data_IF_204343864816
#
_entry.id   IF_204343864816
#
_cell.length_a   1.000
_cell.length_b   1.000
_cell.length_c   1.000
_cell.angle_alpha   90.00
_cell.angle_beta   90.00
_cell.angle_gamma   90.00
#
_symmetry.space_group_name_H-M   'P 1'
#
loop_
_entity.id
_entity.type
_entity.pdbx_description
1 polymer ?
#
# COMPACT_ATOMS: atom_id res chain seq x y z
N UNK A 1 -6.68 -34.94 -96.42
CA UNK A 1 -6.32 -33.49 -96.55
C UNK A 1 -6.29 -32.74 -95.30
N UNK A 2 -5.38 -31.84 -95.02
CA UNK A 2 -5.07 -30.58 -94.12
C UNK A 2 -5.15 -30.70 -92.98
N UNK A 3 -4.34 -30.42 -92.19
CA UNK A 3 -4.19 -30.33 -90.81
C UNK A 3 -4.88 -28.73 -90.74
N UNK A 4 -4.85 -28.28 -89.15
CA UNK A 4 -4.30 -27.00 -88.64
C UNK A 4 -5.07 -26.72 -86.99
N UNK A 5 -3.69 -26.55 -86.21
CA UNK A 5 -3.83 -26.09 -85.17
C UNK A 5 -4.66 -25.70 -83.86
N UNK A 6 -4.37 -26.57 -82.71
CA UNK A 6 -4.00 -25.65 -81.40
C UNK A 6 -4.41 -24.48 -80.88
N UNK A 7 -5.31 -24.64 -79.90
CA UNK A 7 -4.87 -23.49 -78.99
C UNK A 7 -5.14 -23.68 -77.48
N UNK A 8 -4.31 -23.86 -76.67
CA UNK A 8 -4.24 -24.51 -75.18
C UNK A 8 -4.93 -23.39 -74.32
N UNK A 9 -5.68 -23.45 -73.37
CA UNK A 9 -5.98 -22.62 -72.22
C UNK A 9 -6.25 -23.57 -71.18
N UNK A 10 -5.15 -24.22 -70.46
CA UNK A 10 -5.63 -24.36 -69.11
C UNK A 10 -6.08 -23.83 -68.04
N UNK A 11 -7.30 -23.86 -67.27
CA UNK A 11 -7.21 -23.35 -66.69
C UNK A 11 -7.24 -24.47 -65.32
N UNK A 12 -6.54 -23.68 -64.68
CA UNK A 12 -6.43 -24.28 -63.16
C UNK A 12 -8.03 -24.20 -62.26
N UNK A 13 -8.20 -25.47 -62.14
CA UNK A 13 -9.15 -25.43 -61.34
C UNK A 13 -8.65 -26.26 -60.07
N UNK A 14 -8.40 -25.35 -58.94
CA UNK A 14 -7.62 -25.92 -57.58
C UNK A 14 -8.67 -26.82 -56.85
N UNK A 15 -8.69 -28.10 -56.81
CA UNK A 15 -9.36 -28.64 -56.33
C UNK A 15 -9.29 -28.49 -54.99
N UNK A 16 -9.92 -27.90 -54.04
CA UNK A 16 -9.70 -28.01 -52.54
C UNK A 16 -9.95 -29.33 -52.23
N UNK A 17 -9.39 -30.18 -51.63
CA UNK A 17 -9.58 -31.47 -50.81
C UNK A 17 -9.63 -30.82 -49.70
N UNK A 18 -10.44 -30.84 -48.93
CA UNK A 18 -10.61 -30.31 -47.74
C UNK A 18 -10.55 -31.81 -46.95
N UNK A 19 -9.23 -32.03 -46.31
CA UNK A 19 -8.63 -32.86 -45.64
C UNK A 19 -9.68 -32.76 -44.31
N UNK A 20 -10.47 -33.14 -43.82
CA UNK A 20 -10.83 -33.18 -42.22
C UNK A 20 -9.87 -33.80 -41.67
N UNK A 21 -8.95 -33.24 -40.70
CA UNK A 21 -7.87 -33.71 -39.88
C UNK A 21 -8.65 -34.15 -38.35
N UNK A 22 -9.53 -35.21 -38.41
CA UNK A 22 -10.18 -35.80 -37.44
C UNK A 22 -8.40 -35.36 -36.10
N UNK A 23 -9.65 -34.64 -34.67
CA UNK A 23 -8.39 -34.86 -33.98
C UNK A 23 -8.68 -36.08 -32.92
N UNK A 24 -7.56 -36.15 -32.42
CA UNK A 24 -7.86 -37.87 -31.35
C UNK A 24 -8.28 -36.79 -30.03
N UNK A 25 -9.33 -37.79 -29.70
CA UNK A 25 -9.79 -37.59 -28.30
C UNK A 25 -9.59 -37.13 -26.97
N UNK A 26 -9.81 -35.57 -26.68
CA UNK A 26 -9.02 -35.13 -25.95
C UNK A 26 -8.73 -36.14 -24.27
N UNK A 27 -7.64 -35.71 -23.98
CA UNK A 27 -8.24 -36.71 -22.33
C UNK A 27 -9.14 -35.65 -21.80
N UNK A 28 -9.11 -36.73 -20.89
CA UNK A 28 -10.30 -36.39 -19.51
C UNK A 28 -9.65 -34.87 -18.85
N UNK A 29 -10.10 -33.94 -18.30
CA UNK A 29 -10.11 -32.99 -17.95
C UNK A 29 -10.00 -33.88 -16.25
N UNK A 30 -8.73 -33.73 -16.16
CA UNK A 30 -8.39 -33.95 -14.48
C UNK A 30 -9.04 -33.08 -13.85
N UNK A 31 -10.17 -33.37 -12.95
CA UNK A 31 -10.74 -32.85 -12.09
C UNK A 31 -9.73 -32.41 -11.17
N UNK A 32 -9.98 -31.09 -10.64
CA UNK A 32 -9.00 -30.28 -9.37
C UNK A 32 -9.52 -31.15 -8.23
N UNK A 33 -8.72 -31.43 -7.23
CA UNK A 33 -8.72 -32.08 -6.31
C UNK A 33 -9.73 -30.86 -5.62
N UNK A 34 -10.37 -31.10 -4.43
CA UNK A 34 -11.03 -30.34 -3.63
C UNK A 34 -9.80 -30.02 -2.62
N UNK A 35 -9.88 -28.01 -2.61
CA UNK A 35 -8.65 -27.50 -2.36
C UNK A 35 -8.49 -28.15 -0.73
N UNK A 36 -7.42 -28.77 -0.38
CA UNK A 36 -7.22 -29.31 0.98
C UNK A 36 -7.80 -28.36 2.16
N UNK A 37 -8.74 -28.91 3.31
CA UNK A 37 -8.64 -28.06 4.23
C UNK A 37 -7.05 -27.52 4.56
N UNK A 38 -7.48 -26.18 5.49
CA UNK A 38 -6.23 -25.53 6.00
C UNK A 38 -5.36 -25.92 7.07
N UNK A 39 -4.46 -26.21 7.26
CA UNK A 39 -3.21 -27.06 8.56
C UNK A 39 -3.60 -26.33 9.59
N UNK A 40 -3.81 -26.66 10.64
CA UNK A 40 -3.69 -26.33 12.32
C UNK A 40 -3.26 -24.82 12.10
N UNK A 41 -2.09 -24.50 11.81
CA UNK A 41 -1.56 -23.69 11.69
C UNK A 41 -2.18 -22.39 11.03
N UNK A 42 -2.65 -22.85 9.78
CA UNK A 42 -2.97 -22.22 8.43
C UNK A 42 -4.33 -21.22 9.15
N UNK A 43 -5.21 -22.14 10.12
CA UNK A 43 -6.32 -22.23 10.96
C UNK A 43 -5.72 -20.57 11.91
N UNK A 44 -4.24 -21.03 12.60
CA UNK A 44 -4.50 -20.12 13.95
C UNK A 44 -4.19 -18.87 13.66
N UNK A 45 -3.19 -18.96 12.34
CA UNK A 45 -3.23 -17.53 11.88
C UNK A 45 -4.25 -17.18 11.49
N UNK A 46 -5.17 -17.53 10.83
CA UNK A 46 -6.42 -16.96 9.72
C UNK A 46 -7.65 -16.71 11.24
N UNK A 47 -7.78 -17.39 12.34
CA UNK A 47 -8.56 -16.96 12.98
C UNK A 47 -7.98 -15.95 14.55
N UNK A 48 -6.44 -15.36 14.44
CA UNK A 48 -6.13 -14.45 15.49
C UNK A 48 -5.90 -13.44 14.55
N UNK A 49 -5.73 -13.50 13.21
CA UNK A 49 -6.32 -12.04 12.16
C UNK A 49 -7.94 -11.97 12.55
N UNK A 50 -8.33 -12.62 11.95
CA UNK A 50 -10.06 -12.45 11.94
C UNK A 50 -10.65 -11.81 13.46
N UNK A 51 -9.84 -12.49 14.36
CA UNK A 51 -10.58 -12.04 15.60
C UNK A 51 -10.55 -10.30 16.26
N UNK A 52 -9.17 -10.00 15.63
CA UNK A 52 -8.73 -8.53 15.70
C UNK A 52 -9.17 -7.83 14.95
N UNK A 53 -9.72 -8.53 13.54
CA UNK A 53 -10.92 -7.91 12.49
C UNK A 53 -12.05 -7.27 13.12
N UNK A 54 -12.55 -8.32 13.51
CA UNK A 54 -14.33 -8.20 14.43
C UNK A 54 -14.70 -7.02 15.14
N UNK A 55 -13.29 -6.73 16.35
CA UNK A 55 -13.00 -6.16 16.83
C UNK A 55 -12.98 -4.82 16.34
N UNK A 56 -12.86 -4.36 14.44
CA UNK A 56 -12.70 -2.48 14.65
C UNK A 56 -13.68 -2.93 13.01
N UNK A 57 -14.55 -3.97 13.15
CA UNK A 57 -15.96 -4.06 12.04
C UNK A 57 -15.13 -4.23 10.62
N UNK A 58 -14.29 -4.93 10.34
CA UNK A 58 -14.14 -5.07 9.03
C UNK A 58 -14.40 -7.00 8.97
N UNK A 59 -14.56 -6.81 7.73
CA UNK A 59 -14.94 -8.04 6.67
C UNK A 59 -13.20 -9.67 7.18
N UNK A 60 -13.83 -10.37 7.63
CA UNK A 60 -12.90 -11.40 7.65
C UNK A 60 -11.95 -11.56 6.22
N UNK A 61 -10.82 -11.92 6.66
CA UNK A 61 -9.63 -12.46 5.74
C UNK A 61 -10.25 -14.18 4.96
N UNK A 62 -9.60 -14.34 4.06
CA UNK A 62 -9.85 -15.78 3.73
C UNK A 62 -8.75 -16.37 3.30
N UNK A 63 -7.82 -17.72 4.04
CA UNK A 63 -6.63 -17.98 3.22
C UNK A 63 -6.17 -18.84 2.42
N UNK A 64 -5.28 -18.26 1.56
CA UNK A 64 -4.98 -18.20 0.24
C UNK A 64 -3.85 -19.08 0.37
N UNK A 65 -3.74 -20.09 -0.21
CA UNK A 65 -2.77 -21.32 -0.71
C UNK A 65 -1.61 -20.70 -1.70
N UNK A 66 -1.69 -19.83 -2.84
CA UNK A 66 -0.88 -19.09 -3.47
C UNK A 66 0.15 -18.42 -2.42
N UNK A 67 -0.82 -17.65 -1.48
CA UNK A 67 0.03 -16.25 -0.94
C UNK A 67 0.96 -18.13 0.41
N UNK A 68 0.38 -18.58 0.76
CA UNK A 68 1.33 -19.25 2.12
C UNK A 68 2.38 -20.05 1.13
N UNK A 69 2.10 -20.50 0.15
CA UNK A 69 3.11 -20.66 -0.90
C UNK A 69 4.38 -19.99 -0.81
N UNK A 70 4.08 -18.75 -1.41
CA UNK A 70 4.67 -17.57 -1.72
C UNK A 70 5.66 -17.22 0.06
N UNK A 71 5.07 -17.24 0.87
CA UNK A 71 5.34 -17.02 1.75
C UNK A 71 6.48 -17.91 2.84
N UNK A 72 6.30 -18.88 2.33
CA UNK A 72 6.72 -20.68 2.57
C UNK A 72 8.56 -20.08 1.75
N UNK A 73 8.33 -19.77 0.65
CA UNK A 73 9.37 -19.55 -0.48
C UNK A 73 10.11 -18.55 0.31
N UNK A 74 9.48 -17.62 0.74
CA UNK A 74 10.32 -16.10 1.24
C UNK A 74 11.55 -16.83 2.51
N UNK A 75 10.18 -17.35 3.53
CA UNK A 75 10.88 -17.41 4.88
C UNK A 75 12.45 -18.89 4.84
N UNK A 76 12.22 -19.59 3.66
CA UNK A 76 12.85 -20.64 3.62
C UNK A 76 14.34 -19.85 2.65
N UNK A 77 14.04 -19.27 1.85
CA UNK A 77 15.22 -18.00 1.31
C UNK A 77 15.86 -17.45 2.31
N UNK A 78 14.86 -16.48 3.68
CA UNK A 78 15.78 -15.95 4.03
C UNK A 78 16.41 -16.19 5.45
N UNK A 79 16.01 -17.71 5.76
CA UNK A 79 16.63 -18.74 6.78
C UNK A 79 18.37 -19.66 5.54
N UNK A 80 17.90 -20.42 4.42
CA UNK A 80 18.89 -20.65 3.71
C UNK A 80 19.70 -19.17 3.08
N UNK A 81 19.77 -18.74 3.00
CA UNK A 81 20.32 -17.48 2.22
C UNK A 81 20.79 -16.00 2.53
N UNK A 82 20.03 -15.53 3.98
CA UNK A 82 20.13 -14.46 4.34
C UNK A 82 20.11 -14.56 5.82
N UNK A 83 20.82 -15.23 6.96
CA UNK A 83 21.03 -15.37 8.22
C UNK A 83 19.24 -15.18 9.06
N UNK A 84 18.81 -15.73 8.27
CA UNK A 84 17.52 -15.69 9.06
C UNK A 84 17.04 -13.79 9.42
N UNK A 85 17.52 -13.23 8.30
CA UNK A 85 17.01 -11.94 8.91
C UNK A 85 15.46 -11.44 7.73
N UNK A 86 14.82 -10.49 8.19
CA UNK A 86 13.77 -9.79 7.78
C UNK A 86 13.69 -9.38 5.92
N UNK A 87 12.99 -9.91 5.23
CA UNK A 87 13.12 -9.87 3.61
C UNK A 87 12.55 -8.51 3.25
N UNK A 88 13.42 -8.14 2.37
CA UNK A 88 12.77 -7.22 1.83
C UNK A 88 11.62 -6.88 0.99
N UNK A 89 10.34 -6.45 1.54
CA UNK A 89 9.33 -6.46 0.69
C UNK A 89 8.82 -5.54 0.01
N UNK A 90 9.82 -4.13 -0.34
CA UNK A 90 9.32 -3.09 -0.71
C UNK A 90 8.70 -3.11 -2.06
N UNK A 91 9.29 -4.54 -2.94
CA UNK A 91 8.93 -4.65 -4.19
C UNK A 91 7.73 -5.67 -4.72
N UNK A 92 7.53 -5.99 -3.21
CA UNK A 92 6.00 -7.09 -3.32
C UNK A 92 5.32 -6.20 -3.79
N UNK A 93 4.20 -7.00 -4.79
CA UNK A 93 2.96 -7.15 -4.99
C UNK A 93 1.95 -7.31 -4.23
N UNK A 94 1.93 -8.42 -3.08
CA UNK A 94 1.47 -8.26 -1.19
C UNK A 94 1.86 -7.50 -0.59
N UNK A 95 0.90 -7.29 0.09
CA UNK A 95 1.03 -6.47 1.55
C UNK A 95 1.59 -7.35 2.52
N UNK A 96 2.72 -7.12 3.63
CA UNK A 96 3.61 -7.98 4.12
C UNK A 96 3.89 -7.87 5.91
N UNK A 97 3.42 -8.70 6.64
CA UNK A 97 3.99 -8.52 8.23
C UNK A 97 4.98 -8.90 7.89
N UNK A 98 6.24 -9.20 8.95
CA UNK A 98 7.30 -10.12 9.13
C UNK A 98 7.32 -9.55 11.57
N UNK A 99 7.67 -11.09 11.34
CA UNK A 99 8.45 -10.94 12.89
C UNK A 99 9.55 -12.30 13.07
N UNK A 100 10.68 -11.60 13.27
CA UNK A 100 11.84 -12.51 14.43
C UNK A 100 11.25 -12.47 15.45
N UNK A 101 11.89 -13.97 16.13
CA UNK A 101 11.58 -13.92 17.12
C UNK A 101 12.80 -15.33 18.12
N UNK A 102 13.65 -14.36 18.79
CA UNK A 102 14.65 -15.25 19.32
C UNK A 102 14.60 -16.15 20.50
N UNK A 103 15.47 -17.39 20.85
CA UNK A 103 15.09 -18.64 21.69
C UNK A 103 14.56 -19.29 20.97
N UNK A 104 13.21 -19.10 20.90
CA UNK A 104 12.30 -20.08 20.06
C UNK A 104 11.17 -20.11 19.02
N UNK A 105 10.64 -21.42 18.78
CA UNK A 105 9.32 -20.30 17.47
C UNK A 105 8.23 -20.26 18.28
N UNK A 106 7.80 -19.55 17.67
CA UNK A 106 6.35 -18.92 18.23
C UNK A 106 5.47 -19.19 17.52
N UNK A 107 4.29 -19.64 18.47
CA UNK A 107 2.94 -20.29 17.84
C UNK A 107 2.40 -18.77 16.61
N UNK A 108 1.35 -19.35 15.16
CA UNK A 108 0.83 -18.82 14.93
C UNK A 108 0.16 -17.39 15.02
N UNK A 109 -0.48 -17.78 15.87
CA UNK A 109 -1.44 -17.37 17.11
C UNK A 109 -0.54 -16.31 17.51
N UNK A 110 0.47 -16.46 18.29
CA UNK A 110 1.31 -15.51 19.44
C UNK A 110 1.56 -14.41 18.03
N UNK A 111 2.62 -14.70 17.05
CA UNK A 111 2.99 -14.07 16.29
C UNK A 111 2.02 -12.59 15.36
N UNK A 112 0.85 -13.34 15.28
CA UNK A 112 -0.30 -12.66 15.16
C UNK A 112 -0.82 -10.91 16.49
N UNK A 113 -0.87 -11.84 17.83
CA UNK A 113 -0.95 -11.02 18.84
C UNK A 113 -0.29 -9.96 19.11
N UNK A 114 1.36 -10.52 18.11
CA UNK A 114 2.41 -9.94 18.64
C UNK A 114 1.87 -8.47 17.95
N UNK A 115 1.65 -8.57 16.65
CA UNK A 115 1.20 -7.72 15.55
C UNK A 115 -0.29 -6.82 15.99
N UNK A 116 -0.92 -7.60 16.32
CA UNK A 116 -2.08 -6.93 17.21
C UNK A 116 -1.90 -5.73 18.08
N UNK A 117 -1.10 -6.17 18.99
CA UNK A 117 -0.70 -5.09 20.14
C UNK A 117 -0.24 -3.91 19.70
N UNK A 118 0.39 -3.35 18.34
CA UNK A 118 0.64 -1.93 18.35
C UNK A 118 -0.70 -1.50 18.40
N UNK A 119 -1.85 -2.27 18.22
CA UNK A 119 -3.23 -1.51 18.30
C UNK A 119 -3.33 0.09 19.70
N UNK A 120 -2.61 -0.39 20.59
CA UNK A 120 -2.41 0.38 21.67
C UNK A 120 -1.89 1.77 21.43
N UNK A 121 -1.60 1.90 20.48
CA UNK A 121 -0.60 3.12 20.14
C UNK A 121 -1.49 3.83 18.62
N UNK A 122 -2.86 3.17 18.18
CA UNK A 122 -3.21 3.56 17.29
C UNK A 122 -4.46 4.13 17.51
N UNK A 123 -4.33 5.34 17.27
CA UNK A 123 -5.67 6.16 16.64
C UNK A 123 -6.65 6.19 15.18
N UNK A 124 -7.52 6.06 15.55
CA UNK A 124 -8.73 5.51 14.17
C UNK A 124 -9.10 6.89 13.80
N UNK A 125 -9.41 7.42 14.78
CA UNK A 125 -9.95 9.41 14.36
C UNK A 125 -8.93 9.77 13.51
N UNK A 126 -7.79 9.70 13.11
CA UNK A 126 -7.04 10.91 12.16
C UNK A 126 -5.99 9.21 11.73
N UNK A 127 -6.03 7.71 11.61
CA UNK A 127 -5.39 7.27 11.28
C UNK A 127 -4.32 7.71 11.56
N UNK A 128 -3.31 8.11 13.15
CA UNK A 128 -2.08 8.29 13.39
C UNK A 128 -1.57 7.01 14.15
N UNK A 129 -0.35 7.28 14.46
CA UNK A 129 0.21 6.17 15.71
C UNK A 129 1.03 7.30 17.07
N UNK A 130 0.91 6.89 17.69
CA UNK A 130 1.70 7.17 18.94
C UNK A 130 3.33 7.85 18.82
N UNK A 131 3.54 8.95 19.16
CA UNK A 131 5.14 9.24 18.69
C UNK A 131 5.73 8.26 19.11
N UNK A 132 6.87 7.89 18.75
CA UNK A 132 8.31 6.96 18.69
C UNK A 132 7.56 5.39 18.43
N UNK A 133 6.31 5.01 18.16
CA UNK A 133 5.44 3.65 18.26
C UNK A 133 5.45 3.81 16.46
N UNK A 134 5.50 2.30 16.52
CA UNK A 134 5.13 1.80 15.38
C UNK A 134 4.01 1.03 15.21
N UNK A 135 2.84 1.14 13.90
CA UNK A 135 1.63 1.03 14.23
C UNK A 135 1.36 -0.49 12.93
N UNK A 136 2.21 -0.37 11.85
CA UNK A 136 2.34 -0.46 10.28
C UNK A 136 2.13 -2.27 10.25
N UNK A 137 2.46 -2.69 11.38
CA UNK A 137 1.95 -4.44 11.26
C UNK A 137 0.59 -4.92 11.86
N UNK A 138 0.24 -3.18 12.65
CA UNK A 138 -1.40 -3.85 13.07
C UNK A 138 -2.51 -3.42 12.07
N UNK A 139 -2.11 -2.13 10.97
CA UNK A 139 -3.08 -1.86 10.48
C UNK A 139 -2.95 -2.60 8.93
N UNK A 140 -1.75 -3.26 8.80
CA UNK A 140 -2.30 -4.39 7.54
C UNK A 140 -3.05 -5.37 8.24
N UNK A 141 -2.68 -5.86 9.49
CA UNK A 141 -3.95 -7.12 9.81
C UNK A 141 -5.22 -6.52 10.11
N UNK A 142 -5.52 -5.41 10.30
CA UNK A 142 -6.87 -5.02 10.13
C UNK A 142 -7.25 -4.03 8.87
N UNK A 143 -6.65 -4.20 7.57
CA UNK A 143 -6.32 -3.49 6.54
C UNK A 143 -8.22 -3.47 5.67
N UNK A 144 -9.24 -2.84 5.50
CA UNK A 144 -10.14 -2.92 5.27
C UNK A 144 -10.30 -3.73 3.88
N UNK A 145 -9.15 -3.42 3.16
CA UNK A 145 -9.07 -3.73 1.32
C UNK A 145 -8.48 -4.94 1.58
N UNK A 146 -7.75 -5.78 2.14
CA UNK A 146 -7.26 -7.02 2.42
C UNK A 146 -8.13 -7.74 2.61
N UNK A 147 -8.25 -8.94 1.32
CA UNK A 147 -9.18 -10.12 1.79
C UNK A 147 -8.90 -11.73 1.41
N UNK A 148 -7.35 -11.59 1.28
CA UNK A 148 -6.94 -13.28 1.23
C UNK A 148 -5.24 -12.34 2.16
N UNK A 149 -5.16 -13.66 3.11
CA UNK A 149 -4.08 -13.80 3.66
C UNK A 149 -3.41 -15.26 3.54
N UNK A 150 -1.60 -15.07 3.01
CA UNK A 150 -1.00 -16.10 3.21
C UNK A 150 0.40 -16.35 4.51
N UNK A 151 0.12 -17.08 4.95
CA UNK A 151 1.50 -17.31 6.17
C UNK A 151 2.71 -18.41 6.38
N UNK A 152 4.14 -18.59 6.59
CA UNK A 152 4.72 -19.01 6.87
C UNK A 152 5.35 -18.98 7.98
N UNK A 153 6.43 -19.82 8.58
CA UNK A 153 7.39 -19.82 9.52
C UNK A 153 8.31 -20.35 9.26
N UNK A 154 9.93 -20.15 9.32
CA UNK A 154 11.21 -21.03 9.67
C UNK A 154 11.56 -20.69 10.59
N UNK A 155 12.11 -22.17 11.06
CA UNK A 155 13.02 -22.08 12.43
C UNK A 155 14.58 -21.92 11.98
N UNK A 156 15.15 -21.14 12.52
CA UNK A 156 16.91 -20.93 12.13
C UNK A 156 17.34 -21.22 12.89
N UNK A 157 18.41 -22.52 13.28
CA UNK A 157 18.93 -22.81 14.14
C UNK A 157 20.25 -22.34 14.30
N UNK A 158 20.77 -21.82 13.09
CA UNK A 158 22.22 -21.22 13.64
C UNK A 158 21.55 -19.70 14.64
N UNK A 159 20.89 -19.07 14.47
CA UNK A 159 20.30 -17.90 14.95
C UNK A 159 19.50 -18.34 16.08
N UNK A 160 19.31 -19.17 16.75
CA UNK A 160 18.78 -19.56 17.73
C UNK A 160 17.15 -19.15 17.80
N UNK A 161 16.41 -18.98 16.30
CA UNK A 161 14.85 -18.40 16.22
C UNK A 161 14.06 -18.11 15.53
N UNK A 162 13.38 -17.89 15.38
CA UNK A 162 12.13 -18.42 14.12
C UNK A 162 12.00 -16.72 13.11
N UNK A 163 11.25 -17.21 11.81
CA UNK A 163 10.97 -16.00 11.18
C UNK A 163 9.75 -16.29 10.61
N UNK A 164 8.65 -15.56 11.03
CA UNK A 164 7.50 -15.44 10.25
C UNK A 164 6.91 -14.46 9.14
N UNK A 165 6.59 -14.81 8.47
CA UNK A 165 6.29 -13.56 7.01
C UNK A 165 4.35 -14.18 6.58
N UNK A 166 3.79 -13.22 6.80
CA UNK A 166 2.55 -13.20 6.44
C UNK A 166 1.84 -12.32 5.23
N UNK A 167 1.62 -12.56 4.43
CA UNK A 167 1.03 -12.03 3.08
C UNK A 167 -0.27 -11.63 3.06
N UNK A 168 -0.66 -10.24 2.54
CA UNK A 168 -1.75 -9.69 2.26
C UNK A 168 -2.29 -9.35 0.44
N UNK A 169 -3.26 -9.43 0.24
CA UNK A 169 -3.75 -9.23 -0.90
C UNK A 169 -5.64 -8.61 -0.82
N UNK A 170 -5.63 -7.97 -1.35
CA UNK A 170 -4.63 -6.62 -2.05
C UNK A 170 -3.75 -6.21 -0.80
N UNK A 171 -2.70 -5.77 -1.21
CA UNK A 171 -1.39 -4.91 -0.25
C UNK A 171 -2.54 -3.90 0.64
N UNK A 172 -2.01 -4.15 2.25
CA UNK A 172 -2.51 -3.17 3.38
C UNK A 172 -1.33 -1.90 3.18
N UNK A 173 -1.55 -0.83 3.71
CA UNK A 173 -0.66 0.08 4.17
C UNK A 173 0.18 0.75 2.62
N UNK A 174 -0.52 0.86 1.58
CA UNK A 174 0.23 1.53 0.70
C UNK A 174 0.71 2.79 0.73
N UNK A 175 2.11 2.82 0.57
CA UNK A 175 2.77 4.25 0.68
C UNK A 175 2.55 4.69 -0.48
N UNK A 176 1.03 5.60 -0.90
CA UNK A 176 1.02 5.79 -1.78
C UNK A 176 2.68 6.45 -2.42
N UNK A 177 2.97 5.70 -3.70
CA UNK A 177 4.38 6.47 -4.67
C UNK A 177 3.89 7.76 -4.81
N UNK A 178 4.23 9.13 -4.55
CA UNK A 178 4.04 9.86 -4.88
C UNK A 178 4.46 10.74 -6.35
N UNK A 179 4.95 9.85 -6.87
CA UNK A 179 5.37 9.28 -8.26
C UNK A 179 4.22 9.38 -9.19
N UNK A 180 2.91 8.78 -9.06
CA UNK A 180 1.95 8.13 -9.71
C UNK A 180 0.63 9.08 -9.15
N UNK A 181 0.44 9.88 -7.59
CA UNK A 181 -0.42 10.09 -7.06
C UNK A 181 -0.98 11.59 -7.72
N UNK A 182 -2.54 11.22 -8.56
CA UNK A 182 -3.04 12.87 -9.11
C UNK A 182 -3.25 13.51 -7.99
N UNK A 183 -2.52 14.32 -7.38
CA UNK A 183 -2.05 14.77 -6.23
C UNK A 183 -3.72 15.86 -6.51
N UNK A 184 -4.81 15.38 -5.64
CA UNK A 184 -5.95 16.39 -5.70
C UNK A 184 -5.79 17.52 -4.65
N UNK A 185 -6.55 18.40 -4.53
CA UNK A 185 -6.29 19.59 -3.43
C UNK A 185 -6.64 18.61 -1.97
N UNK A 186 -7.79 18.00 -2.01
CA UNK A 186 -7.96 16.88 -0.43
C UNK A 186 -6.94 16.07 -0.15
N UNK A 187 -6.11 15.61 -1.25
CA UNK A 187 -4.85 14.86 -0.93
C UNK A 187 -3.44 15.63 -0.43
N UNK A 188 -2.98 16.65 -1.19
CA UNK A 188 -2.43 17.77 -0.76
C UNK A 188 -2.75 18.33 0.85
N UNK A 189 -4.00 18.57 1.28
CA UNK A 189 -4.67 18.90 2.83
C UNK A 189 -4.62 18.02 3.65
N UNK A 190 -4.45 16.73 3.28
CA UNK A 190 -4.42 15.41 4.48
C UNK A 190 -2.88 15.73 4.41
N UNK A 191 -2.32 15.74 3.53
CA UNK A 191 -0.90 15.25 3.92
C UNK A 191 0.00 16.54 4.50
N UNK A 192 -0.20 17.72 4.71
CA UNK A 192 0.20 19.02 5.01
C UNK A 192 0.10 18.81 6.23
N UNK A 193 -1.63 17.97 7.15
CA UNK A 193 -2.13 17.85 8.04
C UNK A 193 -1.44 16.54 8.75
N UNK A 194 -0.66 15.67 8.24
CA UNK A 194 -0.35 14.39 8.85
C UNK A 194 1.49 14.78 9.32
N UNK A 195 1.84 15.92 8.95
CA UNK A 195 3.18 16.72 9.19
C UNK A 195 2.95 16.86 10.84
N UNK A 196 3.95 16.25 11.54
CA UNK A 196 4.48 17.19 12.53
C UNK A 196 5.24 18.16 12.85
N UNK A 197 6.15 18.14 12.00
CA UNK A 197 7.46 19.92 11.38
C UNK A 197 6.57 20.64 10.60
N UNK A 198 6.43 22.01 10.97
CA UNK A 198 6.10 22.48 10.35
C UNK A 198 7.08 22.79 8.72
N UNK A 199 8.21 22.88 9.27
CA UNK A 199 9.55 22.63 8.06
C UNK A 199 9.06 21.37 6.92
N UNK A 200 9.14 20.46 7.14
CA UNK A 200 8.82 19.26 6.60
C UNK A 200 7.36 19.57 5.65
N UNK A 201 6.77 19.98 6.48
CA UNK A 201 4.97 20.60 5.92
C UNK A 201 5.56 21.34 4.26
N UNK A 202 6.15 22.41 4.81
CA UNK A 202 6.16 23.57 3.46
C UNK A 202 7.36 22.49 2.84
N UNK A 203 8.46 21.77 3.02
CA UNK A 203 9.07 21.32 2.13
C UNK A 203 7.96 20.36 1.13
N UNK A 204 7.00 20.12 1.88
CA UNK A 204 6.09 19.12 0.83
C UNK A 204 5.47 20.05 0.38
N UNK A 205 4.77 20.88 0.62
CA UNK A 205 3.98 22.16 0.20
C UNK A 205 4.67 22.93 -1.32
N UNK A 206 6.20 23.14 -0.93
CA UNK A 206 6.47 23.96 -2.10
C UNK A 206 6.84 22.36 -3.30
N UNK A 207 7.11 21.50 -2.73
CA UNK A 207 7.49 20.63 -3.44
C UNK A 207 6.49 20.36 -4.65
N UNK A 208 4.79 20.37 -4.81
CA UNK A 208 3.73 20.33 -5.04
C UNK A 208 3.79 21.06 -6.01
N UNK A 209 4.44 21.99 -6.19
CA UNK A 209 4.26 23.60 -7.19
C UNK A 209 4.72 22.60 -8.71
N UNK A 210 5.78 22.09 -8.42
CA UNK A 210 7.08 21.00 -9.11
C UNK A 210 6.06 20.57 -10.04
N UNK A 211 5.13 20.18 -9.40
CA UNK A 211 3.87 18.91 -9.91
C UNK A 211 3.66 19.31 -11.32
N UNK A 212 3.55 18.48 -12.50
CA UNK A 212 2.68 19.18 -13.80
C UNK A 212 1.18 19.15 -13.55
N UNK A 213 0.61 20.48 -13.88
CA UNK A 213 -0.60 20.57 -13.29
C UNK A 213 -0.88 21.22 -12.57
N UNK A 214 -0.37 21.37 -11.09
CA UNK A 214 -0.77 21.29 -10.01
C UNK A 214 -0.59 22.55 -9.52
N UNK A 215 -1.09 23.31 -8.53
CA UNK A 215 -0.82 25.26 -8.62
C UNK A 215 -2.09 24.74 -7.09
N UNK A 216 -0.94 25.77 -5.82
CA UNK A 216 -2.11 25.33 -4.67
C UNK A 216 -3.21 26.25 -4.44
N UNK A 217 -4.31 26.06 -4.50
CA UNK A 217 -5.90 26.83 -3.98
C UNK A 217 -5.41 27.35 -2.68
N UNK A 218 -6.67 27.98 -2.49
CA UNK A 218 -7.20 28.72 -1.09
C UNK A 218 -7.23 27.36 -0.15
N UNK A 219 -7.70 26.03 -0.65
CA UNK A 219 -7.98 25.47 0.58
C UNK A 219 -6.60 24.96 1.08
N UNK A 220 -5.24 24.68 0.06
CA UNK A 220 -3.82 23.94 0.05
C UNK A 220 -3.48 25.05 0.99
N UNK A 221 -3.70 26.51 0.92
CA UNK A 221 -3.05 27.41 1.53
C UNK A 221 -3.38 28.33 3.09
N UNK A 222 -4.49 27.87 2.85
CA UNK A 222 -5.46 27.94 4.22
C UNK A 222 -5.03 26.45 5.03
N UNK A 223 -4.57 25.72 4.27
CA UNK A 223 -4.12 24.32 5.33
C UNK A 223 -2.75 24.98 6.03
N UNK A 224 -1.77 25.26 5.05
CA UNK A 224 -0.56 25.60 5.32
C UNK A 224 -0.23 26.95 6.23
N UNK A 225 -0.80 27.66 6.06
CA UNK A 225 -0.93 29.23 6.66
C UNK A 225 -0.71 29.05 7.92
N UNK A 226 -2.30 28.15 8.38
CA UNK A 226 -2.74 27.69 9.43
C UNK A 226 -1.78 26.53 10.21
N UNK A 227 -1.06 26.41 9.76
CA UNK A 227 0.26 25.11 10.50
C UNK A 227 1.55 26.08 10.35
N UNK A 228 1.36 26.82 9.88
CA UNK A 228 2.55 27.68 10.14
C UNK A 228 3.00 28.92 11.12
N UNK A 229 1.27 29.05 11.34
CA UNK A 229 1.18 30.18 12.08
C UNK A 229 1.19 29.50 13.45
N UNK A 230 0.14 28.46 13.81
CA UNK A 230 0.90 27.54 14.97
C UNK A 230 2.03 26.87 15.32
N UNK A 231 3.51 26.91 14.66
CA UNK A 231 4.54 26.53 14.90
C UNK A 231 5.39 27.99 14.83
N UNK A 232 5.16 28.90 14.77
CA UNK A 232 5.62 30.48 15.41
C UNK A 232 6.75 30.48 13.89
N UNK A 233 6.29 29.82 12.96
CA UNK A 233 6.86 29.73 11.48
C UNK A 233 6.93 31.61 10.48
N UNK A 234 6.98 32.59 11.36
CA UNK A 234 6.23 34.28 10.72
C UNK A 234 7.03 34.15 9.76
N UNK A 235 8.11 34.39 8.92
CA UNK A 235 8.55 34.94 7.81
C UNK A 235 7.25 33.94 6.75
N UNK A 236 7.05 32.73 6.61
CA UNK A 236 6.51 31.90 5.73
C UNK A 236 4.86 32.05 5.92
N UNK A 237 4.42 32.40 6.84
CA UNK A 237 3.22 32.97 6.95
C UNK A 237 3.22 34.52 6.50
N UNK A 238 3.97 35.19 6.34
CA UNK A 238 4.35 36.60 5.64
C UNK A 238 4.43 36.00 4.10
N UNK A 239 4.87 35.88 3.42
CA UNK A 239 4.98 34.76 2.45
C UNK A 239 3.64 34.42 1.52
N UNK A 240 2.89 33.81 2.58
CA UNK A 240 1.77 33.40 1.94
C UNK A 240 0.61 34.20 2.10
N UNK A 241 0.77 35.33 3.17
CA UNK A 241 -0.25 36.39 3.35
C UNK A 241 0.28 37.37 1.56
N UNK A 242 1.37 37.55 1.23
CA UNK A 242 1.75 38.45 0.12
C UNK A 242 1.05 37.53 -1.05
N UNK A 243 1.44 36.14 -1.37
CA UNK A 243 0.84 35.33 -2.13
C UNK A 243 -0.73 35.37 -2.66
N UNK A 244 -1.18 35.04 -1.29
CA UNK A 244 -3.56 35.45 -0.72
C UNK A 244 -3.37 36.83 -1.79
N UNK A 245 -2.83 37.90 -1.49
CA UNK A 245 -3.24 38.99 -1.82
C UNK A 245 -3.02 39.55 -3.17
N UNK A 246 -1.92 39.10 -3.73
CA UNK A 246 -1.21 39.43 -5.56
C UNK A 246 -2.03 38.26 -6.40
N UNK A 247 -2.73 37.73 -5.88
CA UNK A 247 -3.16 36.48 -6.50
C UNK A 247 -5.14 36.85 -6.20
N UNK A 248 -5.18 37.92 -5.62
CA UNK A 248 -6.80 38.04 -5.22
C UNK A 248 -7.74 36.77 -4.16
N UNK A 249 -6.90 35.95 -3.47
CA UNK A 249 -7.46 34.92 -2.94
C UNK A 249 -8.18 35.44 -1.52
N UNK A 250 -9.47 34.59 -1.17
CA UNK A 250 -10.07 34.59 0.14
C UNK A 250 -10.00 34.00 0.93
N UNK A 251 -9.00 34.52 2.34
CA UNK A 251 -9.30 33.29 3.53
C UNK A 251 -10.61 33.84 3.81
N UNK A 252 -11.04 32.18 4.49
CA UNK A 252 -12.57 31.94 5.16
C UNK A 252 -11.90 32.62 6.29
N UNK A 253 -13.41 33.19 7.47
CA UNK A 253 -12.88 34.30 8.61
C UNK A 253 -12.46 33.05 9.71
N UNK A 254 -12.73 31.64 9.78
CA UNK A 254 -12.06 31.00 11.00
C UNK A 254 -10.77 30.70 10.42
N UNK A 255 -10.02 30.57 9.14
CA UNK A 255 -8.83 31.09 9.21
C UNK A 255 -8.19 31.91 9.67
N UNK A 256 -8.74 33.10 9.14
CA UNK A 256 -8.15 34.53 9.46
C UNK A 256 -7.85 34.44 10.76
N UNK A 257 -8.73 34.42 11.77
CA UNK A 257 -8.65 33.83 13.00
C UNK A 257 -7.89 33.04 13.80
N UNK A 258 -7.52 32.22 12.84
CA UNK A 258 -6.70 31.11 13.74
C UNK A 258 -5.17 32.03 13.15
N UNK A 259 -5.28 32.53 12.31
CA UNK A 259 -3.78 33.41 11.88
C UNK A 259 -3.60 34.33 12.83
N UNK A 260 -4.59 35.60 13.23
CA UNK A 260 -4.45 36.72 14.35
C UNK A 260 -4.18 35.84 15.12
N UNK A 261 -4.96 34.83 15.92
CA UNK A 261 -4.68 34.34 17.25
C UNK A 261 -3.03 33.53 17.39
N UNK A 262 -3.07 33.31 16.46
CA UNK A 262 -1.07 32.34 16.56
C UNK A 262 -0.18 33.52 15.80
N UNK A 263 -0.21 33.90 15.18
CA UNK A 263 1.01 34.97 14.35
C UNK A 263 0.51 36.28 15.32
N UNK A 264 -0.48 36.56 15.43
CA UNK A 264 -0.23 38.24 16.02
C UNK A 264 -0.16 38.36 17.31
N UNK A 265 0.34 37.25 18.20
CA UNK A 265 1.42 37.34 19.58
C UNK A 265 2.67 37.34 19.00
N UNK A 266 2.99 36.44 18.26
CA UNK A 266 4.64 36.97 17.63
C UNK A 266 5.50 37.68 16.90
N UNK A 267 4.17 37.87 16.00
CA UNK A 267 5.12 39.19 14.99
C UNK A 267 4.90 40.86 15.74
N UNK A 268 4.63 41.11 16.69
CA UNK A 268 4.63 42.04 17.43
C UNK A 268 6.11 41.84 17.74
N UNK A 269 6.62 40.81 18.61
CA UNK A 269 8.01 41.17 19.23
C UNK A 269 9.10 41.45 18.38
N UNK A 270 8.67 41.34 17.15
CA UNK A 270 9.78 41.50 16.08
C UNK A 270 10.10 42.46 15.88
N UNK A 271 8.96 43.63 16.13
CA UNK A 271 8.96 45.10 15.91
C UNK A 271 9.75 45.99 16.77
N UNK A 272 10.32 45.38 17.72
CA UNK A 272 10.93 46.15 19.05
C UNK A 272 12.36 45.76 18.99
#
# INVERSE_FOLDING_TARGET
MMAKLLLVMIALSSCYCSAQVVQPPSPPKSATPPAAAPSTAAQEYLDAHNQARVEVGVAPLKWSQQLAKTASLQVRYQRDRQNCTFANLTKSIYGGNQLWAGGMAVTPRAAVETWVAEKKFYTYADNSCAPDHRCGVYTQVVWKKSVELGCAQASCSKEEASLTICFYNPPGNEAFPLENANLTTRLVCKFIRSFKSAEIAWQFFSWVTYQPGITHDIYTISRMITKLARHGCVHLVDLLLFKIQREGMKLSFSTIRLVIDFYGFQGLNDVN
#
